data_IF_160179422395
#
_entry.id   IF_160179422395
#
_cell.length_a   1.000
_cell.length_b   1.000
_cell.length_c   1.000
_cell.angle_alpha   90.00
_cell.angle_beta   90.00
_cell.angle_gamma   90.00
#
_symmetry.space_group_name_H-M   'P 1'
#
loop_
_entity.id
_entity.type
_entity.pdbx_description
1 polymer ?
#
# COMPACT_ATOMS: atom_id res chain seq x y z
N UNK A 1 -6.39 13.43 14.22
CA UNK A 1 -5.00 13.25 14.57
C UNK A 1 -4.81 13.11 15.74
N UNK A 2 -3.54 12.55 15.81
CA UNK A 2 -2.40 12.68 16.74
C UNK A 2 -1.43 13.04 16.53
N UNK A 3 -0.69 14.18 17.51
CA UNK A 3 0.58 14.94 17.64
C UNK A 3 1.92 13.63 17.58
N UNK A 4 2.19 13.30 16.21
CA UNK A 4 3.88 12.46 15.99
C UNK A 4 4.51 13.84 16.70
N UNK A 5 5.86 13.40 17.59
CA UNK A 5 6.60 14.12 18.16
C UNK A 5 8.06 14.12 17.19
N UNK A 6 8.43 15.02 16.57
CA UNK A 6 10.26 15.52 16.21
C UNK A 6 10.92 14.41 16.47
N UNK A 7 12.10 13.58 15.52
CA UNK A 7 12.70 13.20 16.29
C UNK A 7 13.70 12.72 15.19
N UNK A 8 14.40 11.36 15.86
CA UNK A 8 15.43 10.65 14.43
C UNK A 8 15.39 9.42 15.13
N UNK A 9 15.60 8.61 13.64
CA UNK A 9 15.07 7.56 13.70
C UNK A 9 16.37 6.37 12.65
N UNK A 10 16.15 5.40 12.78
CA UNK A 10 16.57 4.57 11.36
C UNK A 10 15.52 4.11 10.90
N UNK A 11 15.76 5.06 9.10
CA UNK A 11 14.89 4.56 7.79
C UNK A 11 15.75 3.35 7.50
N UNK A 12 14.62 2.33 6.92
CA UNK A 12 14.79 1.35 5.96
C UNK A 12 15.78 0.12 6.78
N UNK A 13 16.09 -0.68 6.24
CA UNK A 13 17.50 -1.86 6.69
C UNK A 13 18.22 -1.76 6.27
N UNK A 14 19.49 -2.86 6.98
CA UNK A 14 20.69 -3.50 6.23
C UNK A 14 20.33 -5.08 5.85
N UNK A 15 19.47 -5.15 6.14
CA UNK A 15 19.09 -6.30 5.98
C UNK A 15 17.23 -6.87 5.18
N UNK A 16 17.63 -6.33 3.71
CA UNK A 16 16.58 -5.90 2.75
C UNK A 16 16.16 -7.57 2.63
N UNK A 17 15.24 -8.18 2.36
CA UNK A 17 14.67 -8.72 1.66
C UNK A 17 14.57 -8.66 0.35
N UNK A 18 14.33 -7.64 -0.53
CA UNK A 18 14.33 -7.80 -1.81
C UNK A 18 14.91 -6.29 -1.75
N UNK A 19 16.09 -6.69 -2.67
CA UNK A 19 17.18 -5.61 -3.13
C UNK A 19 16.29 -4.40 -3.93
N UNK A 20 15.56 -5.12 -5.11
CA UNK A 20 14.91 -4.36 -5.67
C UNK A 20 13.60 -3.12 -4.88
N UNK A 21 13.35 -3.31 -3.78
CA UNK A 21 12.25 -2.71 -3.05
C UNK A 21 12.87 -1.46 -2.21
N UNK A 22 13.94 -1.57 -2.39
CA UNK A 22 14.51 -0.18 -1.76
C UNK A 22 15.03 0.27 -0.52
N UNK A 23 14.24 -1.11 0.43
CA UNK A 23 14.71 -0.74 1.66
C UNK A 23 15.94 -0.47 2.63
N UNK A 24 17.01 -0.63 1.35
CA UNK A 24 18.65 -0.67 1.68
C UNK A 24 19.00 0.82 1.15
N UNK A 25 19.94 1.37 1.47
CA UNK A 25 20.52 1.16 3.48
C UNK A 25 19.80 1.71 4.44
N UNK A 26 19.86 1.11 5.43
CA UNK A 26 19.54 1.91 6.94
C UNK A 26 20.42 3.18 7.32
N UNK A 27 19.72 4.09 7.14
CA UNK A 27 19.61 5.48 6.76
C UNK A 27 19.59 6.08 8.40
N UNK A 28 20.01 7.47 9.03
CA UNK A 28 19.33 8.12 9.94
C UNK A 28 18.19 9.24 9.27
N UNK A 29 17.38 9.68 9.54
CA UNK A 29 16.60 10.21 9.27
C UNK A 29 16.08 11.02 10.38
N UNK A 30 16.11 12.73 10.19
CA UNK A 30 15.36 13.26 11.21
C UNK A 30 13.89 13.84 10.14
N UNK A 31 12.70 14.04 11.38
CA UNK A 31 11.71 14.17 10.99
C UNK A 31 10.87 14.96 12.14
N UNK A 32 10.72 16.33 11.24
CA UNK A 32 10.01 17.54 12.51
C UNK A 32 8.79 17.28 13.03
N UNK A 33 8.25 17.35 14.13
CA UNK A 33 6.86 16.83 14.75
C UNK A 33 5.96 17.72 13.76
N UNK A 34 4.77 16.42 13.45
CA UNK A 34 3.68 16.97 12.77
C UNK A 34 1.93 16.54 13.25
N UNK A 35 1.35 16.31 12.73
CA UNK A 35 0.37 15.74 13.29
C UNK A 35 -0.34 14.14 11.94
N UNK A 36 -0.69 13.24 12.40
CA UNK A 36 -1.14 12.09 11.66
C UNK A 36 -2.60 11.48 11.58
N UNK A 37 -3.16 11.37 10.89
CA UNK A 37 -4.65 10.67 11.48
C UNK A 37 -4.13 9.34 12.34
N UNK A 38 -5.43 8.78 13.14
CA UNK A 38 -4.85 7.73 13.61
C UNK A 38 -5.81 6.42 13.20
N UNK A 39 -6.22 6.69 12.01
CA UNK A 39 -6.83 5.32 11.51
C UNK A 39 -6.42 5.77 10.00
N UNK A 40 -6.83 4.83 9.34
CA UNK A 40 -6.93 4.51 7.45
C UNK A 40 -8.26 5.51 7.39
N UNK A 41 -8.35 6.39 6.23
CA UNK A 41 -9.37 7.31 5.80
C UNK A 41 -10.67 6.33 5.62
N UNK A 42 -11.38 6.43 6.33
CA UNK A 42 -12.91 5.82 6.77
C UNK A 42 -13.96 5.73 5.39
N UNK A 43 -15.02 4.83 4.91
CA UNK A 43 -15.50 4.86 3.74
C UNK A 43 -16.70 6.26 4.56
N UNK A 44 -17.18 6.66 5.93
CA UNK A 44 -17.46 7.65 5.85
C UNK A 44 -17.27 8.73 5.46
N UNK A 45 -15.81 8.46 6.29
CA UNK A 45 -14.87 10.45 5.99
C UNK A 45 -14.76 10.58 4.23
N UNK A 46 -14.80 9.79 3.73
CA UNK A 46 -14.40 9.42 1.84
C UNK A 46 -15.69 10.43 1.45
N UNK A 47 -17.02 9.34 2.11
CA UNK A 47 -18.31 9.69 1.31
C UNK A 47 -18.76 10.95 2.11
N UNK A 48 -18.64 11.48 3.49
CA UNK A 48 -18.31 13.33 3.63
C UNK A 48 -17.65 14.05 2.40
N UNK A 49 -16.61 13.60 1.87
CA UNK A 49 -15.71 14.03 0.82
C UNK A 49 -16.37 14.49 -0.71
N UNK A 50 -16.92 13.11 -0.60
CA UNK A 50 -17.31 13.00 -2.29
C UNK A 50 -19.25 14.04 -2.11
N UNK A 51 -19.66 13.70 -1.65
CA UNK A 51 -20.83 14.80 -0.82
C UNK A 51 -21.04 16.02 -1.04
N UNK A 52 -19.63 16.26 -0.41
CA UNK A 52 -19.86 17.71 -0.26
C UNK A 52 -18.66 18.64 -1.39
N UNK A 53 -18.26 17.47 -2.27
CA UNK A 53 -17.60 18.59 -3.27
C UNK A 53 -18.07 17.92 -4.88
N UNK A 54 -18.76 16.56 -4.79
CA UNK A 54 -19.01 15.72 -5.56
C UNK A 54 -18.21 15.27 -6.78
N UNK A 55 -17.41 14.98 -5.96
CA UNK A 55 -15.44 14.17 -6.30
C UNK A 55 -15.66 13.21 -7.22
N UNK A 56 -15.15 12.86 -8.58
CA UNK A 56 -15.03 11.63 -9.28
C UNK A 56 -14.32 11.13 -9.02
N UNK A 57 -13.93 9.79 -8.47
CA UNK A 57 -12.95 9.35 -8.22
C UNK A 57 -12.05 8.37 -9.29
N UNK A 58 -10.97 8.38 -9.68
CA UNK A 58 -9.91 7.83 -11.40
C UNK A 58 -11.07 6.45 -11.36
N UNK A 59 -11.06 5.84 -10.62
CA UNK A 59 -11.81 4.50 -10.97
C UNK A 59 -13.43 4.65 -11.54
N UNK A 60 -14.40 5.35 -11.05
CA UNK A 60 -15.30 5.71 -11.30
C UNK A 60 -15.48 6.49 -12.83
N UNK A 61 -13.91 7.70 -13.25
CA UNK A 61 -13.57 7.86 -14.20
C UNK A 61 -13.52 6.59 -15.63
N UNK A 62 -12.59 5.65 -14.85
CA UNK A 62 -12.26 4.72 -15.88
C UNK A 62 -13.18 3.55 -15.89
N UNK A 63 -14.11 3.59 -15.28
CA UNK A 63 -15.03 3.01 -15.42
C UNK A 63 -14.61 1.42 -14.67
N UNK A 64 -13.90 1.12 -14.26
CA UNK A 64 -13.37 -0.21 -13.73
C UNK A 64 -12.02 0.20 -12.56
N UNK A 65 -11.73 -1.08 -12.02
CA UNK A 65 -10.76 -1.42 -10.95
C UNK A 65 -10.41 -2.93 -10.09
N UNK A 66 -8.95 -3.16 -10.11
CA UNK A 66 -8.50 -4.52 -9.78
C UNK A 66 -9.27 -4.69 -8.43
N UNK A 67 -9.98 -5.53 -8.53
CA UNK A 67 -10.59 -6.48 -7.05
C UNK A 67 -9.94 -8.15 -7.17
N UNK A 68 -9.85 -8.21 -5.56
CA UNK A 68 -9.14 -10.01 -5.64
C UNK A 68 -10.03 -10.48 -6.00
N UNK A 69 -9.75 -11.76 -7.05
CA UNK A 69 -10.98 -12.69 -7.23
C UNK A 69 -11.82 -13.36 -5.73
N UNK A 70 -10.98 -13.66 -4.77
CA UNK A 70 -11.66 -14.54 -4.17
C UNK A 70 -12.53 -13.11 -3.14
N UNK A 71 -12.68 -11.94 -3.63
CA UNK A 71 -13.59 -11.33 -2.80
C UNK A 71 -15.15 -11.40 -3.68
N UNK A 72 -14.98 -11.86 -4.97
CA UNK A 72 -15.91 -11.68 -6.32
C UNK A 72 -16.98 -12.69 -5.96
N UNK A 73 -18.47 -12.11 -6.46
CA UNK A 73 -19.05 -13.03 -6.59
C UNK A 73 -19.10 -13.65 -7.84
N UNK A 74 -19.70 -15.34 -8.22
CA UNK A 74 -19.28 -15.90 -9.06
C UNK A 74 -20.07 -15.49 -10.39
N UNK A 75 -21.20 -14.83 -10.13
CA UNK A 75 -22.08 -14.07 -11.28
C UNK A 75 -20.56 -12.93 -11.85
N UNK A 76 -19.73 -12.26 -11.34
CA UNK A 76 -19.13 -11.25 -11.57
C UNK A 76 -17.98 -11.94 -11.96
N UNK A 77 -17.56 -12.56 -11.51
CA UNK A 77 -16.20 -13.77 -11.89
C UNK A 77 -16.30 -14.54 -13.89
N UNK A 78 -18.06 -14.71 -13.60
CA UNK A 78 -18.41 -15.24 -15.22
C UNK A 78 -18.18 -13.74 -16.00
N UNK A 79 -18.27 -13.06 -15.68
CA UNK A 79 -18.19 -11.92 -17.10
C UNK A 79 -16.67 -11.51 -17.01
N UNK A 80 -15.61 -12.17 -16.32
CA UNK A 80 -14.21 -11.14 -16.77
C UNK A 80 -13.13 -12.33 -17.54
N UNK A 81 -12.87 -12.18 -18.58
CA UNK A 81 -11.95 -13.15 -19.38
C UNK A 81 -10.29 -12.67 -19.29
N UNK A 82 -10.43 -11.62 -18.36
CA UNK A 82 -8.91 -11.50 -18.59
C UNK A 82 -8.48 -11.15 -16.80
N UNK A 83 -6.94 -11.49 -16.88
CA UNK A 83 -6.57 -11.29 -15.30
C UNK A 83 -4.77 -11.12 -15.26
N UNK A 84 -4.29 -10.27 -14.58
CA UNK A 84 -3.13 -9.88 -14.44
C UNK A 84 -2.23 -10.71 -14.69
N UNK A 85 -1.06 -10.95 -15.36
CA UNK A 85 -0.49 -12.49 -16.21
C UNK A 85 0.62 -12.63 -14.57
N UNK A 86 1.00 -11.44 -14.39
CA UNK A 86 1.59 -12.02 -12.83
C UNK A 86 0.95 -12.34 -11.75
N UNK A 87 0.00 -11.58 -12.03
CA UNK A 87 -0.63 -12.28 -10.19
C UNK A 87 -2.11 -12.17 -10.74
N UNK A 88 -2.68 -13.78 -11.10
CA UNK A 88 -4.15 -14.22 -11.59
C UNK A 88 -4.99 -13.56 -10.79
N UNK A 89 -4.89 -13.47 -9.70
CA UNK A 89 -6.07 -13.22 -8.64
C UNK A 89 -6.37 -11.68 -8.64
N UNK A 90 -5.48 -11.44 -9.34
CA UNK A 90 -6.01 -9.60 -9.58
C UNK A 90 -6.83 -9.52 -10.75
N UNK A 91 -8.21 -9.39 -10.91
CA UNK A 91 -9.20 -9.35 -11.76
C UNK A 91 -9.74 -7.80 -12.11
N UNK A 92 -9.53 -7.11 -13.24
CA UNK A 92 -10.30 -5.61 -13.66
C UNK A 92 -11.87 -6.28 -13.43
N UNK A 93 -12.34 -5.24 -12.86
CA UNK A 93 -13.94 -5.50 -12.65
C UNK A 93 -14.57 -4.32 -13.10
N UNK A 94 -15.45 -3.96 -14.29
CA UNK A 94 -16.51 -3.08 -14.51
C UNK A 94 -17.19 -2.71 -13.27
N UNK A 95 -17.41 -0.97 -13.16
CA UNK A 95 -18.00 -0.79 -12.09
C UNK A 95 -17.38 -1.04 -10.34
N UNK A 96 -16.17 -1.70 -10.73
CA UNK A 96 -15.74 -1.67 -8.99
C UNK A 96 -15.23 -0.43 -9.15
N UNK A 97 -15.58 0.06 -7.73
CA UNK A 97 -15.10 1.56 -7.13
C UNK A 97 -15.06 1.80 -5.60
N UNK A 98 -14.92 2.82 -4.76
CA UNK A 98 -15.25 2.85 -3.40
C UNK A 98 -16.43 2.69 -2.87
N UNK A 99 -17.25 2.97 -3.55
CA UNK A 99 -19.32 2.77 -3.44
C UNK A 99 -19.48 0.97 -3.38
N UNK A 100 -18.70 0.13 -4.89
CA UNK A 100 -19.08 -1.04 -5.38
C UNK A 100 -17.34 -1.70 -5.15
N UNK A 101 -16.90 -1.85 -3.61
CA UNK A 101 -15.58 -2.62 -4.20
C UNK A 101 -15.41 -4.03 -4.34
N UNK A 102 -16.60 -4.57 -4.60
CA UNK A 102 -16.70 -5.87 -5.55
C UNK A 102 -17.24 -6.01 -6.85
N UNK A 103 -17.47 -4.54 -7.43
CA UNK A 103 -18.49 -4.22 -8.59
C UNK A 103 -20.00 -3.98 -8.39
N UNK A 104 -20.49 -4.67 -9.51
CA UNK A 104 -22.15 -4.18 -9.48
C UNK A 104 -22.64 -5.09 -8.25
N UNK A 105 -23.12 -4.38 -7.85
CA UNK A 105 -24.46 -5.21 -6.69
C UNK A 105 -23.42 -5.07 -5.32
N UNK A 106 -22.20 -4.66 -5.25
CA UNK A 106 -21.66 -4.91 -3.59
C UNK A 106 -21.84 -3.04 -3.17
N UNK A 107 -21.44 -3.25 -1.86
CA UNK A 107 -22.07 -1.78 -1.19
C UNK A 107 -20.95 -1.97 0.38
N UNK A 108 -20.71 -0.67 0.16
CA UNK A 108 -20.00 -0.37 1.51
C UNK A 108 -20.60 -0.12 2.99
N UNK A 109 -22.24 -0.03 2.92
CA UNK A 109 -23.35 0.50 3.96
C UNK A 109 -23.11 -0.92 5.09
N UNK A 110 -22.34 -1.49 5.03
CA UNK A 110 -22.53 -2.20 6.02
C UNK A 110 -20.55 -2.07 6.64
N UNK A 111 -19.59 -1.34 6.35
CA UNK A 111 -18.43 -1.17 6.03
C UNK A 111 -18.22 0.10 6.17
N UNK A 112 -19.14 1.07 6.72
CA UNK A 112 -18.66 2.43 6.59
C UNK A 112 -17.29 2.81 7.38
N UNK A 113 -17.06 2.02 8.66
CA UNK A 113 -16.31 2.21 9.97
C UNK A 113 -14.67 1.38 9.39
N UNK A 114 -14.70 0.85 7.81
CA UNK A 114 -13.26 0.18 7.57
C UNK A 114 -12.73 1.26 6.23
N UNK A 115 -11.58 0.88 6.23
CA UNK A 115 -10.63 2.14 5.07
C UNK A 115 -11.43 2.24 3.70
N UNK A 116 -11.51 3.27 3.19
CA UNK A 116 -12.08 3.19 2.18
C UNK A 116 -11.05 2.87 0.96
N UNK A 117 -11.35 2.04 -0.18
CA UNK A 117 -10.86 1.01 -1.31
C UNK A 117 -10.73 1.94 -2.54
N UNK A 118 -10.42 1.61 -3.37
CA UNK A 118 -10.58 1.97 -5.01
C UNK A 118 -9.74 3.51 -4.99
N UNK A 119 -9.06 3.93 -4.15
CA UNK A 119 -8.65 5.47 -4.45
C UNK A 119 -7.28 5.23 -4.82
N UNK A 120 -6.90 6.04 -6.02
CA UNK A 120 -6.02 6.06 -6.54
C UNK A 120 -4.90 7.37 -5.40
N UNK A 121 -3.52 7.47 -5.86
CA UNK A 121 -2.39 8.40 -5.54
C UNK A 121 -3.55 9.84 -5.57
N UNK A 122 -3.84 10.44 -6.51
CA UNK A 122 -4.14 11.52 -6.93
C UNK A 122 -6.00 11.81 -5.93
N UNK A 123 -6.43 10.46 -5.97
CA UNK A 123 -7.89 10.48 -4.85
C UNK A 123 -7.83 10.87 -3.75
N UNK A 124 -6.99 10.24 -3.26
CA UNK A 124 -5.91 10.66 -1.80
C UNK A 124 -5.30 12.15 -1.38
N UNK A 125 -5.09 12.44 -2.67
CA UNK A 125 -4.23 13.87 -2.45
C UNK A 125 -5.31 14.94 -2.36
N UNK A 126 -6.57 14.87 -3.23
CA UNK A 126 -8.23 15.69 -3.45
C UNK A 126 -8.15 15.57 -2.21
N UNK A 127 -8.89 14.36 -1.51
CA UNK A 127 -9.14 13.94 0.18
C UNK A 127 -8.66 14.50 1.06
N UNK A 128 -7.41 14.59 1.21
CA UNK A 128 -6.34 15.47 2.17
C UNK A 128 -6.27 16.70 2.24
N UNK A 129 -6.30 17.39 1.03
CA UNK A 129 -6.29 18.48 0.58
C UNK A 129 -7.84 19.20 0.84
N UNK A 130 -8.75 18.76 0.72
CA UNK A 130 -10.28 18.96 0.71
C UNK A 130 -10.05 19.45 2.68
N UNK A 131 -9.81 18.23 3.41
CA UNK A 131 -9.45 18.20 4.90
C UNK A 131 -8.44 18.88 5.28
N UNK A 132 -7.77 20.23 4.65
CA UNK A 132 -7.13 20.53 5.30
C UNK A 132 -5.79 19.83 5.17
N UNK A 133 -5.51 19.02 4.75
CA UNK A 133 -3.82 17.87 5.23
C UNK A 133 -3.32 17.60 4.09
N UNK A 134 -2.31 16.69 3.93
CA UNK A 134 -1.84 16.83 2.79
C UNK A 134 -1.46 15.28 3.39
N UNK A 135 -0.65 14.41 2.26
CA UNK A 135 -0.21 12.82 2.46
C UNK A 135 0.58 12.75 2.99
N UNK A 136 1.26 11.84 4.05
CA UNK A 136 2.84 11.50 4.77
C UNK A 136 3.38 11.43 4.11
N UNK A 137 4.91 11.99 3.96
CA UNK A 137 6.16 11.40 3.49
C UNK A 137 6.34 9.76 3.93
N UNK A 138 7.22 9.32 2.81
CA UNK A 138 7.34 7.50 3.26
C UNK A 138 8.16 8.44 4.40
N UNK A 139 9.28 8.62 5.12
CA UNK A 139 9.82 9.27 6.21
C UNK A 139 9.02 9.41 7.33
N UNK A 140 7.80 10.17 7.02
CA UNK A 140 6.67 10.24 8.22
C UNK A 140 5.91 9.15 8.31
N UNK A 141 5.61 8.57 7.64
CA UNK A 141 5.31 7.71 7.41
C UNK A 141 5.43 6.11 8.56
N UNK A 142 6.56 5.61 7.89
CA UNK A 142 7.92 4.73 8.44
C UNK A 142 8.63 5.15 9.86
N UNK A 143 8.82 6.77 10.59
CA UNK A 143 8.69 7.39 12.01
C UNK A 143 7.70 6.93 12.38
N UNK A 144 6.04 7.27 12.01
CA UNK A 144 5.07 7.12 12.43
C UNK A 144 4.49 5.37 12.87
N UNK A 145 5.39 4.50 11.88
CA UNK A 145 4.71 2.68 11.99
C UNK A 145 5.57 2.46 12.83
N UNK A 146 7.08 3.12 13.22
CA UNK A 146 8.22 2.33 14.30
C UNK A 146 7.31 2.82 15.81
N UNK A 147 6.24 3.69 16.10
CA UNK A 147 5.93 4.29 17.46
C UNK A 147 6.92 4.28 18.85
N UNK A 148 7.93 4.87 18.18
CA UNK A 148 9.11 5.20 19.06
C UNK A 148 10.36 4.08 19.25
N UNK A 149 9.52 3.14 18.51
CA UNK A 149 10.53 1.24 18.46
C UNK A 149 11.68 1.82 17.01
N UNK A 150 12.89 2.05 17.94
CA UNK A 150 13.96 1.67 17.00
C UNK A 150 14.76 0.40 16.42
N UNK A 151 14.59 -0.21 15.40
CA UNK A 151 14.60 -0.93 14.96
C UNK A 151 13.82 -2.66 15.05
N UNK A 152 13.01 -2.19 14.87
CA UNK A 152 11.91 -3.42 15.27
C UNK A 152 11.15 -3.68 13.63
N UNK A 153 10.88 -5.35 13.58
CA UNK A 153 10.42 -5.50 12.22
C UNK A 153 9.24 -4.74 12.18
N UNK A 154 8.11 -5.10 13.30
CA UNK A 154 6.40 -4.31 13.61
C UNK A 154 6.27 -3.28 14.25
N UNK A 155 5.34 -2.29 14.15
CA UNK A 155 4.86 -0.95 15.05
C UNK A 155 5.04 -1.63 16.47
N UNK A 156 4.56 -2.82 17.41
CA UNK A 156 4.73 -3.40 18.09
C UNK A 156 5.88 -4.30 18.80
N UNK A 157 7.01 -4.58 17.80
CA UNK A 157 8.23 -5.27 18.44
C UNK A 157 8.90 -6.48 17.17
N UNK A 158 9.47 -7.53 17.68
CA UNK A 158 9.61 -8.44 16.53
C UNK A 158 9.06 -10.04 16.53
N UNK A 159 8.14 -10.08 16.86
CA UNK A 159 7.30 -11.34 17.35
C UNK A 159 5.75 -10.81 16.20
N UNK A 160 5.14 -11.85 15.32
CA UNK A 160 4.23 -11.20 14.33
C UNK A 160 3.17 -11.10 15.11
N UNK A 161 3.14 -12.24 16.22
CA UNK A 161 1.53 -12.60 16.71
C UNK A 161 2.27 -12.87 18.73
N UNK A 162 2.65 -11.22 19.27
CA UNK A 162 3.03 -11.28 20.65
C UNK A 162 2.03 -11.91 21.51
N UNK A 163 2.50 -12.84 21.99
CA UNK A 163 1.36 -13.74 22.90
C UNK A 163 0.39 -14.42 22.51
N UNK A 164 0.36 -14.69 21.24
CA UNK A 164 -0.40 -15.74 20.33
C UNK A 164 -1.41 -14.97 20.26
N UNK A 165 -1.49 -13.41 19.80
CA UNK A 165 -2.78 -12.43 19.41
C UNK A 165 -2.13 -11.75 18.37
N UNK A 166 -3.46 -11.83 17.55
CA UNK A 166 -3.11 -10.67 16.67
C UNK A 166 -3.19 -9.36 17.02
N UNK A 167 -2.55 -8.70 15.88
CA UNK A 167 -1.97 -7.51 15.99
C UNK A 167 -2.28 -6.53 14.86
N UNK A 168 -2.51 -7.46 13.54
CA UNK A 168 -2.87 -6.27 12.44
C UNK A 168 -3.90 -7.62 11.58
N UNK A 169 -4.71 -7.00 10.33
CA UNK A 169 -6.05 -7.39 9.92
C UNK A 169 -4.52 -8.09 8.51
N UNK A 170 -4.46 -9.86 8.62
CA UNK A 170 -3.53 -10.22 7.44
C UNK A 170 -3.89 -11.41 6.89
N UNK A 171 -3.48 -12.04 6.14
CA UNK A 171 -4.05 -13.04 5.68
C UNK A 171 -3.15 -14.64 6.38
N UNK A 172 -4.21 -15.54 7.04
CA UNK A 172 -4.23 -16.85 7.25
C UNK A 172 -4.64 -17.56 6.57
N UNK A 173 -3.30 -19.04 5.80
CA UNK A 173 -4.15 -19.83 5.45
C UNK A 173 -3.72 -20.10 3.70
N UNK A 174 -3.83 -20.72 3.48
CA UNK A 174 -3.25 -20.84 1.75
C UNK A 174 -3.61 -19.86 1.05
N UNK A 175 -2.83 -19.24 0.40
CA UNK A 175 -3.22 -17.90 -0.56
C UNK A 175 -3.21 -18.39 -1.92
N UNK A 176 -4.09 -17.99 -3.11
CA UNK A 176 -4.76 -16.88 -2.85
C UNK A 176 -6.59 -17.65 -2.38
N UNK A 177 -6.50 -18.87 -1.58
CA UNK A 177 -7.06 -20.23 -2.29
C UNK A 177 -8.53 -20.05 -0.63
N UNK A 178 -7.89 -20.11 0.23
CA UNK A 178 -7.97 -20.22 1.82
C UNK A 178 -7.60 -19.17 2.86
N UNK A 179 -8.19 -18.37 2.89
CA UNK A 179 -8.46 -17.23 4.23
C UNK A 179 -9.19 -17.87 5.44
N UNK A 180 -8.54 -18.50 6.23
CA UNK A 180 -9.28 -18.82 7.55
C UNK A 180 -9.22 -17.93 8.44
N UNK A 181 -9.55 -16.76 8.12
CA UNK A 181 -9.73 -15.64 9.07
C UNK A 181 -9.55 -15.95 10.52
N UNK A 182 -8.23 -16.27 11.18
CA UNK A 182 -8.19 -16.27 12.34
C UNK A 182 -7.67 -15.34 13.03
N UNK A 183 -8.08 -13.89 12.24
CA UNK A 183 -7.76 -12.36 12.97
C UNK A 183 -9.15 -12.16 13.12
N UNK A 184 -10.11 -12.68 12.59
CA UNK A 184 -11.47 -12.39 12.70
C UNK A 184 -11.96 -11.61 11.39
N UNK A 185 -11.40 -11.56 10.18
CA UNK A 185 -11.65 -10.82 9.18
C UNK A 185 -11.26 -12.07 8.02
N UNK A 186 -11.88 -11.61 6.80
CA UNK A 186 -11.73 -12.25 5.39
C UNK A 186 -10.81 -11.00 4.10
N UNK A 187 -12.10 -10.27 4.72
CA UNK A 187 -11.40 -8.55 4.05
C UNK A 187 -10.74 -7.23 5.04
N UNK A 188 -11.21 -6.65 4.32
CA UNK A 188 -11.05 -5.25 5.44
C UNK A 188 -11.55 -5.46 7.06
N UNK A 189 -10.75 -4.96 7.66
CA UNK A 189 -11.37 -4.71 9.28
C UNK A 189 -11.74 -3.46 9.54
N UNK A 190 -12.62 -3.26 10.43
CA UNK A 190 -12.77 -1.81 10.88
C UNK A 190 -11.78 -0.69 11.51
N UNK A 191 -11.34 0.63 11.18
CA UNK A 191 -9.97 1.05 10.89
C UNK A 191 -9.35 1.38 12.22
N UNK A 192 -10.45 0.98 13.50
CA UNK A 192 -9.66 0.87 15.05
C UNK A 192 -10.04 -1.17 15.51
N UNK A 193 -9.86 -1.96 14.54
CA UNK A 193 -10.05 -2.97 15.17
C UNK A 193 -8.83 -3.74 15.81
N UNK A 194 -7.87 -3.33 15.61
CA UNK A 194 -6.27 -3.64 16.37
C UNK A 194 -5.86 -2.57 17.43
N UNK A 195 -5.03 -3.76 18.01
CA UNK A 195 -4.74 -2.24 19.05
C UNK A 195 -3.79 -1.30 18.43
N UNK A 196 -3.38 0.00 19.21
CA UNK A 196 -2.76 0.99 18.33
C UNK A 196 -1.09 0.77 18.65
N UNK A 197 -0.59 1.13 17.88
CA UNK A 197 1.11 1.39 17.97
C UNK A 197 1.23 2.45 18.97
N UNK A 198 2.81 2.75 19.63
CA UNK A 198 3.35 3.35 20.82
C UNK A 198 2.69 4.87 20.77
N UNK A 199 2.79 5.34 19.29
CA UNK A 199 2.25 6.96 18.64
C UNK A 199 0.72 6.55 18.96
N UNK A 200 -0.50 6.26 18.81
CA UNK A 200 -1.56 6.01 19.25
C UNK A 200 -2.18 5.65 17.54
N UNK A 201 -1.54 4.96 16.38
CA UNK A 201 -1.85 4.87 15.22
C UNK A 201 -2.37 2.90 15.39
N UNK A 202 -3.72 3.55 14.83
CA UNK A 202 -4.67 2.20 14.82
C UNK A 202 -4.39 1.74 13.02
N UNK A 203 -4.34 0.09 12.75
CA UNK A 203 -3.65 -0.48 11.43
C UNK A 203 -3.22 0.46 10.60
N UNK A 204 -1.76 0.33 11.56
CA UNK A 204 -0.74 0.93 10.67
C UNK A 204 0.16 0.19 9.61
N UNK A 205 0.05 -1.21 9.94
CA UNK A 205 0.10 -2.22 9.21
C UNK A 205 -1.09 -3.00 9.02
N UNK A 206 -0.54 -4.16 7.79
CA UNK A 206 -2.25 -4.87 7.48
C UNK A 206 -3.18 -3.99 7.19
N UNK A 207 -4.46 -4.79 6.95
CA UNK A 207 -5.55 -4.15 6.74
C UNK A 207 -5.93 -3.30 5.37
N UNK A 208 -5.31 -2.54 4.68
CA UNK A 208 -4.67 -1.63 3.49
C UNK A 208 -3.55 -1.02 3.21
N UNK A 209 -2.95 -0.86 2.38
CA UNK A 209 -1.78 0.12 1.65
C UNK A 209 -2.33 1.02 1.60
N UNK A 210 -1.43 2.03 2.32
CA UNK A 210 -1.27 3.36 2.03
C UNK A 210 -0.09 3.92 1.73
N UNK A 211 -1.10 5.01 0.36
CA UNK A 211 -0.43 5.82 -0.06
C UNK A 211 0.45 6.99 0.75
N UNK A 212 1.73 6.96 0.40
CA UNK A 212 2.75 8.30 0.35
C UNK A 212 2.84 9.68 -0.19
N UNK A 213 3.44 10.29 -0.11
CA UNK A 213 3.76 11.57 -1.41
C UNK A 213 4.53 11.19 -2.10
N UNK A 214 5.61 10.27 -1.67
CA UNK A 214 6.86 10.19 -1.73
C UNK A 214 6.88 9.49 -3.58
N UNK A 215 7.61 9.87 -4.51
CA UNK A 215 8.17 9.00 -5.27
C UNK A 215 8.46 7.70 -5.61
N UNK A 216 8.76 7.04 -6.49
CA UNK A 216 9.61 5.61 -5.94
C UNK A 216 11.10 5.84 -6.23
N UNK A 217 11.60 5.33 -5.73
CA UNK A 217 13.00 5.59 -5.66
C UNK A 217 13.81 4.30 -5.06
N UNK A 218 14.64 3.52 -5.98
CA UNK A 218 15.39 2.20 -5.88
C UNK A 218 16.75 2.39 -4.66
N UNK A 219 17.17 3.33 -5.19
CA UNK A 219 18.31 3.70 -4.64
C UNK A 219 18.68 5.05 -3.76
N UNK A 220 19.00 4.70 -2.41
CA UNK A 220 19.37 5.85 -1.62
C UNK A 220 20.40 5.97 -1.01
N UNK A 221 20.44 7.64 -0.75
CA UNK A 221 22.31 7.78 -0.18
C UNK A 221 21.93 6.84 1.31
N UNK A 222 23.12 6.54 2.30
CA UNK A 222 23.37 6.05 3.17
C UNK A 222 23.35 7.46 4.50
N UNK A 223 23.80 8.66 4.00
CA UNK A 223 23.78 9.94 4.36
C UNK A 223 22.77 10.01 5.25
N UNK A 224 22.50 11.08 6.44
CA UNK A 224 22.05 11.75 7.18
C UNK A 224 21.19 12.41 6.68
N UNK A 225 19.70 12.39 6.74
CA UNK A 225 18.65 13.06 5.71
C UNK A 225 18.25 13.64 6.74
N UNK A 226 17.35 15.22 6.34
CA UNK A 226 16.25 15.70 7.06
C UNK A 226 14.79 16.37 6.69
N UNK A 227 13.58 16.02 7.34
CA UNK A 227 12.53 15.76 6.54
C UNK A 227 12.86 15.11 4.86
N UNK A 228 13.34 13.74 4.44
CA UNK A 228 12.93 13.48 3.11
C UNK A 228 12.20 13.20 2.60
N UNK A 229 11.80 13.55 1.35
CA UNK A 229 10.59 13.38 0.52
C UNK A 229 11.00 13.05 -0.72
N UNK A 230 11.08 12.13 -1.25
CA UNK A 230 11.40 12.59 -3.17
C UNK A 230 9.90 13.22 -3.92
N UNK A 231 10.22 14.19 -3.84
CA UNK A 231 9.54 15.29 -5.10
C UNK A 231 9.31 15.07 -6.22
N UNK A 232 10.45 14.94 -6.73
CA UNK A 232 10.82 14.39 -8.61
C UNK A 232 10.60 13.01 -8.31
N UNK A 233 10.38 12.75 -9.81
CA UNK A 233 10.29 11.40 -10.55
C UNK A 233 11.59 11.22 -11.04
N UNK A 234 12.16 9.69 -10.45
CA UNK A 234 13.73 9.75 -11.06
C UNK A 234 13.75 9.48 -12.63
N UNK A 235 14.43 10.11 -13.45
CA UNK A 235 14.19 9.93 -14.99
C UNK A 235 15.15 8.81 -14.52
N UNK A 236 15.02 7.50 -15.29
CA UNK A 236 15.82 6.42 -15.55
C UNK A 236 16.97 7.08 -16.01
N UNK A 237 18.13 6.52 -15.86
CA UNK A 237 19.46 6.70 -16.53
C UNK A 237 19.25 5.92 -17.90
N UNK A 238 19.25 6.78 -18.73
CA UNK A 238 19.48 6.28 -19.78
C UNK A 238 20.82 5.52 -20.22
N UNK A 239 21.19 4.77 -20.09
CA UNK A 239 22.49 4.54 -20.39
C UNK A 239 22.32 4.19 -22.04
N UNK A 240 23.09 5.32 -22.77
CA UNK A 240 22.98 5.26 -24.16
C UNK A 240 23.90 4.81 -24.78
N UNK A 241 23.48 3.25 -25.36
CA UNK A 241 24.22 1.90 -25.56
C UNK A 241 24.08 2.52 -27.24
N UNK A 242 25.05 3.01 -27.94
CA UNK A 242 24.70 3.23 -29.70
C UNK A 242 25.21 1.40 -29.96
N UNK A 243 24.55 0.94 -30.32
CA UNK A 243 24.49 -0.24 -31.52
C UNK A 243 24.42 -1.30 -30.94
N UNK A 244 22.98 -1.94 -31.40
CA UNK A 244 22.86 -2.76 -31.91
C UNK A 244 21.61 -3.30 -32.66
N UNK A 245 21.31 -3.36 -33.54
CA UNK A 245 19.95 -3.21 -34.59
C UNK A 245 19.56 -4.97 -34.51
N UNK A 246 18.53 -5.20 -33.60
CA UNK A 246 17.68 -6.54 -34.26
C UNK A 246 16.33 -6.20 -34.08
N UNK A 247 15.28 -6.39 -34.97
CA UNK A 247 13.91 -6.58 -34.78
C UNK A 247 13.14 -6.52 -33.59
N UNK A 248 11.93 -5.76 -33.55
CA UNK A 248 11.21 -6.14 -32.50
C UNK A 248 10.06 -6.66 -33.21
N UNK A 249 9.78 -7.65 -33.11
CA UNK A 249 8.44 -8.25 -33.32
C UNK A 249 7.60 -7.50 -32.12
N UNK A 250 5.98 -6.60 -33.13
CA UNK A 250 5.04 -5.86 -32.51
C UNK A 250 3.71 -7.21 -32.32
N UNK A 251 4.05 -7.44 -30.99
CA UNK A 251 2.69 -8.11 -30.59
C UNK A 251 2.10 -7.20 -29.96
N UNK A 252 0.66 -6.50 -30.80
CA UNK A 252 -0.29 -5.36 -30.43
C UNK A 252 -1.30 -6.73 -29.15
N UNK A 253 -0.99 -6.38 -28.62
CA UNK A 253 -2.57 -6.65 -27.22
C UNK A 253 -2.79 -5.36 -27.30
N UNK A 254 -4.00 -4.94 -27.28
CA UNK A 254 -4.65 -3.59 -26.30
C UNK A 254 -5.03 -3.87 -25.26
N UNK A 255 -4.66 -3.38 -24.42
CA UNK A 255 -4.27 -3.35 -22.84
C UNK A 255 -4.54 -1.75 -22.70
N UNK A 256 -6.37 -1.86 -21.82
CA UNK A 256 -6.27 0.17 -21.80
C UNK A 256 -5.32 0.77 -20.81
N UNK A 257 -4.57 -0.06 -19.93
CA UNK A 257 -3.33 -0.17 -18.73
C UNK A 257 -2.42 -0.64 -19.09
N UNK A 258 -1.21 0.22 -19.18
CA UNK A 258 0.12 -0.02 -19.60
C UNK A 258 0.67 -0.34 -18.11
N UNK A 259 0.81 -1.78 -18.14
CA UNK A 259 1.34 -1.96 -16.47
C UNK A 259 3.32 -1.59 -17.21
N UNK A 260 3.43 -0.72 -16.67
CA UNK A 260 4.95 -0.52 -16.58
C UNK A 260 5.97 -1.57 -15.82
N UNK A 261 6.58 -2.21 -15.83
CA UNK A 261 7.67 -2.89 -15.02
C UNK A 261 8.57 -1.95 -14.47
N UNK A 262 9.47 -2.33 -13.23
CA UNK A 262 9.64 -1.99 -12.02
C UNK A 262 10.73 -0.97 -12.58
N UNK A 263 10.76 0.50 -12.09
CA UNK A 263 11.26 1.22 -11.39
C UNK A 263 11.63 2.59 -12.93
N UNK A 264 10.67 2.76 -13.74
CA UNK A 264 10.52 3.99 -14.57
C UNK A 264 10.33 5.59 -13.64
N UNK A 265 10.62 6.07 -12.99
CA UNK A 265 10.39 6.59 -12.01
C UNK A 265 8.70 7.74 -11.93
N UNK A 266 8.00 6.78 -12.37
CA UNK A 266 6.31 7.50 -12.81
C UNK A 266 5.52 6.47 -11.39
N UNK A 267 6.01 5.91 -10.63
CA UNK A 267 5.54 5.47 -9.57
C UNK A 267 5.48 6.14 -7.90
N UNK A 268 4.13 5.62 -7.43
CA UNK A 268 4.23 6.32 -5.90
C UNK A 268 4.54 5.26 -5.02
N UNK A 269 4.84 5.88 -3.96
CA UNK A 269 5.66 4.43 -2.70
C UNK A 269 4.53 4.35 -2.26
N UNK A 270 3.99 3.01 -1.76
CA UNK A 270 2.69 3.34 -0.61
C UNK A 270 3.30 1.79 0.28
N UNK A 271 2.69 1.79 1.46
CA UNK A 271 3.48 1.38 2.64
C UNK A 271 2.70 0.07 3.85
N UNK A 272 2.55 -0.34 4.69
CA UNK A 272 2.20 -1.07 5.43
C UNK A 272 1.35 -2.55 5.26
N UNK A 273 1.67 -2.65 3.97
CA UNK A 273 1.31 -4.44 3.31
C UNK A 273 -0.62 -4.05 3.86
N UNK A 274 -1.10 -4.85 3.29
CA UNK A 274 -2.69 -5.10 3.23
C UNK A 274 -3.49 -6.42 3.98
N UNK A 275 -4.35 -6.34 3.44
CA UNK A 275 -5.17 -7.84 4.32
C UNK A 275 -4.64 -9.27 3.98
N UNK A 276 -4.32 -8.64 2.28
CA UNK A 276 -4.04 -9.72 1.37
C UNK A 276 -2.28 -10.54 1.52
N UNK A 277 -1.55 -9.65 2.40
CA UNK A 277 -0.24 -10.06 2.28
C UNK A 277 -0.59 -11.66 3.59
N UNK A 278 0.38 -12.75 2.75
CA UNK A 278 0.11 -14.24 2.90
C UNK A 278 1.84 -14.54 3.13
N UNK A 279 1.86 -15.25 4.39
CA UNK A 279 2.91 -16.35 4.83
C UNK A 279 3.65 -16.73 3.07
N UNK A 280 5.27 -16.83 2.43
CA UNK A 280 5.48 -17.37 1.61
C UNK A 280 5.62 -18.50 1.86
N UNK A 281 5.14 -19.48 1.46
CA UNK A 281 5.70 -21.19 1.62
C UNK A 281 7.22 -21.22 0.80
N UNK A 282 7.66 -22.58 1.25
CA UNK A 282 8.90 -23.03 0.96
C UNK A 282 8.76 -23.12 -0.53
N UNK A 283 9.68 -22.74 -1.56
CA UNK A 283 9.69 -22.90 -2.98
C UNK A 283 8.34 -22.33 -3.63
N UNK A 284 7.72 -21.67 -2.84
CA UNK A 284 6.79 -20.58 -3.80
C UNK A 284 7.54 -19.16 -4.05
N UNK A 285 8.15 -18.83 -4.39
CA UNK A 285 8.51 -17.24 -4.91
C UNK A 285 7.63 -16.42 -6.29
N UNK A 286 6.87 -15.82 -5.59
CA UNK A 286 6.04 -14.54 -6.26
C UNK A 286 6.77 -12.96 -5.80
N UNK A 287 7.20 -12.77 -7.01
CA UNK A 287 7.24 -11.02 -7.03
C UNK A 287 5.33 -10.70 -7.42
N UNK A 288 5.02 -10.18 -6.87
CA UNK A 288 3.48 -9.20 -7.68
C UNK A 288 3.86 -8.76 -9.11
N UNK A 289 5.26 -8.78 -9.51
CA UNK A 289 5.75 -8.90 -10.93
C UNK A 289 6.24 -9.45 -11.49
N UNK A 290 6.15 -10.57 -11.68
CA UNK A 290 6.50 -12.46 -12.19
C UNK A 290 7.84 -12.13 -12.96
N UNK A 291 8.89 -11.75 -12.13
CA UNK A 291 10.37 -11.92 -12.45
C UNK A 291 11.25 -12.07 -11.45
N UNK A 292 11.83 -13.77 -11.42
CA UNK A 292 12.84 -14.37 -10.50
C UNK A 292 12.01 -14.78 -9.59
N UNK A 293 13.10 -16.37 -9.58
CA UNK A 293 12.93 -17.27 -8.36
C UNK A 293 13.52 -17.05 -7.32
N UNK A 294 13.31 -16.56 -6.48
CA UNK A 294 14.04 -16.09 -5.36
C UNK A 294 13.54 -16.86 -4.30
N UNK A 295 15.25 -17.98 -3.79
CA UNK A 295 15.14 -18.32 -2.32
C UNK A 295 14.90 -17.68 -0.93
N UNK A 296 13.49 -17.52 -0.73
CA UNK A 296 13.22 -17.22 0.38
C UNK A 296 14.10 -17.64 1.58
N UNK A 297 14.79 -17.30 2.81
CA UNK A 297 15.26 -17.67 3.74
C UNK A 297 14.55 -18.38 4.79
N UNK A 298 14.54 -19.46 5.33
CA UNK A 298 14.11 -20.46 6.48
C UNK A 298 13.17 -19.27 7.59
N UNK A 299 13.94 -18.25 8.08
CA UNK A 299 13.31 -17.03 8.97
C UNK A 299 12.62 -16.21 8.35
N UNK A 300 12.00 -16.03 7.21
CA UNK A 300 11.08 -15.29 6.65
C UNK A 300 9.58 -16.19 6.03
N UNK A 301 9.88 -17.61 6.51
CA UNK A 301 8.62 -18.31 5.77
C UNK A 301 7.58 -18.29 7.09
N UNK A 302 7.76 -17.01 8.04
CA UNK A 302 6.53 -17.38 9.16
C UNK A 302 5.48 -16.03 8.48
N UNK A 303 5.70 -15.49 7.93
CA UNK A 303 4.94 -14.35 7.72
C UNK A 303 5.50 -13.48 6.43
N UNK A 304 4.27 -12.61 6.19
CA UNK A 304 4.86 -12.08 4.83
C UNK A 304 5.57 -10.71 4.91
N UNK A 305 6.63 -10.75 4.42
CA UNK A 305 7.48 -9.22 4.61
C UNK A 305 7.23 -7.96 4.67
N UNK A 306 5.96 -7.80 4.12
CA UNK A 306 5.80 -6.11 3.68
C UNK A 306 4.65 -5.89 4.86
N UNK A 307 4.70 -6.25 6.07
CA UNK A 307 4.26 -5.77 7.42
C UNK A 307 5.39 -5.24 8.21
N UNK A 308 6.26 -5.24 7.87
CA UNK A 308 7.56 -5.01 8.22
C UNK A 308 7.70 -3.18 7.96
N UNK A 309 8.12 -2.55 9.01
CA UNK A 309 8.18 -0.67 9.16
C UNK A 309 8.56 -0.52 8.08
N UNK A 310 9.79 -1.15 7.14
CA UNK A 310 10.80 -0.81 6.36
C UNK A 310 10.16 -0.87 5.32
N UNK A 311 9.21 -2.02 4.96
CA UNK A 311 8.79 -2.37 3.43
C UNK A 311 8.46 -1.72 3.00
N UNK A 312 8.68 -1.80 1.45
CA UNK A 312 7.61 -0.71 0.97
C UNK A 312 6.98 -1.36 -0.83
N UNK A 313 6.14 -0.89 -1.24
CA UNK A 313 5.65 -0.95 -2.45
C UNK A 313 5.57 0.20 -3.10
N UNK A 314 5.48 -0.37 -4.35
CA UNK A 314 4.86 1.04 -5.37
C UNK A 314 3.73 0.66 -6.60
N UNK A 315 2.95 2.02 -7.21
CA UNK A 315 1.51 1.79 -8.23
C UNK A 315 1.93 3.05 -8.65
N UNK A 316 1.45 3.08 -9.75
CA UNK A 316 1.27 4.84 -10.96
C UNK A 316 0.04 5.02 -10.22
N UNK A 317 0.56 6.68 -9.75
CA UNK A 317 -0.69 7.47 -9.47
C UNK A 317 -1.83 7.41 -9.35
N UNK A 318 -2.22 6.54 -10.59
CA UNK A 318 -3.71 6.33 -11.31
C UNK A 318 -4.30 4.91 -11.00
N UNK A 319 -3.49 4.33 -10.37
CA UNK A 319 -4.04 2.83 -10.26
C UNK A 319 -4.83 2.80 -8.82
N UNK A 320 -5.89 1.87 -8.91
CA UNK A 320 -6.43 1.66 -7.44
C UNK A 320 -7.22 0.23 -7.52
N UNK A 321 -6.98 -0.05 -6.54
CA UNK A 321 -7.74 -1.52 -6.27
C UNK A 321 -8.33 -1.66 -4.90
N UNK A 322 -8.86 -2.90 -4.52
CA UNK A 322 -9.53 -3.62 -3.18
C UNK A 322 -8.77 -3.94 -2.40
N UNK A 323 -7.59 -3.41 -2.01
CA UNK A 323 -6.38 -3.56 -0.84
C UNK A 323 -5.91 -2.28 -1.01
N UNK A 324 -6.00 -0.95 -1.47
CA UNK A 324 -5.50 0.13 -1.77
C UNK A 324 -6.31 1.51 -0.79
N UNK A 325 -5.49 1.95 0.12
CA UNK A 325 -6.41 3.12 0.92
C UNK A 325 -5.50 4.18 1.05
N UNK A 326 -5.55 4.92 2.23
CA UNK A 326 -4.76 6.06 2.75
C UNK A 326 -4.70 6.73 3.97
N UNK A 327 -3.96 7.60 4.86
CA UNK A 327 -4.41 8.18 5.45
C UNK A 327 -3.69 9.45 5.85
N UNK A 328 -3.75 10.31 6.11
CA UNK A 328 -3.46 11.85 6.07
C UNK A 328 -2.26 12.60 7.23
N UNK A 329 -1.64 13.34 7.00
CA UNK A 329 -0.82 13.70 7.69
C UNK A 329 -0.70 15.31 7.35
N UNK A 330 -0.77 16.84 8.83
CA UNK A 330 -0.76 17.58 8.93
C UNK A 330 0.53 18.23 9.67
N UNK A 331 0.69 19.31 8.96
CA UNK A 331 1.89 20.56 10.01
C UNK A 331 1.56 20.87 11.00
N UNK A 332 -0.02 21.35 10.95
CA UNK A 332 -0.79 22.03 11.99
C UNK A 332 -2.30 21.28 12.05
N UNK A 333 -3.00 21.12 13.33
CA UNK A 333 -4.15 20.70 13.13
C UNK A 333 -4.86 21.51 12.76
N UNK A 334 -5.89 20.67 11.68
CA UNK A 334 -7.27 21.62 10.73
C UNK A 334 -7.64 22.11 11.86
N UNK A 335 -8.48 23.45 11.42
CA UNK A 335 -8.62 23.72 11.76
C UNK A 335 -10.58 23.16 11.59
N UNK A 336 -11.43 23.88 12.80
CA UNK A 336 -13.13 23.00 12.28
C UNK A 336 -13.61 23.28 11.16
N UNK A 337 -14.35 22.51 10.67
CA UNK A 337 -15.04 22.30 9.08
C UNK A 337 -16.04 22.53 9.18
#
# INVERSE_FOLDING_TARGET
MVAIPGGVFTMGTDEPEIQQDGEWPARRVHVNSFYMDQCEVSNQEFESFVNSTGYLTEAEKFGDSFVFEGMLSEEVKAEIHQAVAAAPWWLPVKGANWRQPEGPGSSILSRMDHPVLHVSWNDAVAFCTWAGKRLPTEAEWEYSCRGGLERRLFPWGNKLQPKGQHYANIWQGVFPSNNTAEDGYKGTAPVTAFPPNGYGLYNIVGNAWEWTSDWWAVHHSADEAHNPAVEEAQQGCTLDWEGSKHRMLEITTVSSHPQKGPSSGTDRVKKGGSYMCHKLLPGETQNEMGSEVISVPPSLQSYCYRYRCAARSQNTPDSSASNLGFRCAADALPGPQ
#
